data_IF_476222814039
#
_entry.id   IF_476222814039
#
_cell.length_a   1.000
_cell.length_b   1.000
_cell.length_c   1.000
_cell.angle_alpha   90.00
_cell.angle_beta   90.00
_cell.angle_gamma   90.00
#
_symmetry.space_group_name_H-M   'P 1'
#
loop_
_entity.id
_entity.type
_entity.pdbx_description
1 polymer ?
#
# COMPACT_ATOMS: atom_id res chain seq x y z
N UNK A 1 -3.41 4.15 -6.65
CA UNK A 1 -2.37 4.79 -5.18
C UNK A 1 -1.83 3.99 -4.62
N UNK A 2 -0.54 4.16 -4.30
CA UNK A 2 0.73 3.57 -3.73
C UNK A 2 0.42 3.37 -2.09
N UNK A 3 0.08 2.62 -1.42
CA UNK A 3 0.16 2.19 -0.22
C UNK A 3 1.19 1.73 0.63
N UNK A 4 2.24 1.84 1.45
CA UNK A 4 2.66 1.32 2.66
C UNK A 4 2.49 1.18 3.85
N UNK A 5 2.14 0.06 4.67
CA UNK A 5 1.65 -0.03 6.31
C UNK A 5 2.38 -0.46 6.37
N UNK A 6 2.24 -0.92 8.14
CA UNK A 6 3.03 -1.21 9.27
C UNK A 6 2.26 -2.45 9.72
N UNK A 7 2.66 -2.80 11.23
CA UNK A 7 1.65 -4.09 11.47
C UNK A 7 0.81 -3.42 12.39
N UNK A 8 0.90 -2.16 12.69
CA UNK A 8 0.01 -1.42 13.61
C UNK A 8 -1.14 -0.49 12.36
N UNK A 9 -1.24 -1.04 11.62
CA UNK A 9 -2.13 -0.72 10.58
C UNK A 9 -2.08 1.31 10.31
N UNK A 10 -0.63 1.56 10.34
CA UNK A 10 -0.16 3.01 10.01
C UNK A 10 0.36 3.13 8.88
N UNK A 11 -0.13 4.46 7.98
CA UNK A 11 0.58 3.99 6.29
C UNK A 11 2.03 4.87 6.70
N UNK A 12 3.04 3.92 6.37
CA UNK A 12 4.54 4.69 6.14
C UNK A 12 4.90 5.39 5.16
N UNK A 13 4.13 5.49 3.88
CA UNK A 13 4.25 6.07 2.75
C UNK A 13 2.93 5.78 2.04
N UNK A 14 2.98 7.31 1.44
CA UNK A 14 1.72 7.11 0.35
C UNK A 14 1.45 7.64 -0.89
N UNK A 15 1.53 7.55 -1.82
CA UNK A 15 1.69 7.94 -3.05
C UNK A 15 0.30 7.67 -4.09
N UNK A 16 -0.60 9.07 -4.28
CA UNK A 16 -1.36 9.67 -4.40
C UNK A 16 -1.21 9.87 -5.96
N UNK A 17 -2.78 9.90 -6.87
CA UNK A 17 -2.50 10.46 -7.95
C UNK A 17 -2.03 9.76 -9.34
N UNK A 18 -1.76 8.85 -9.09
CA UNK A 18 -2.09 7.42 -10.23
C UNK A 18 -3.16 7.18 -11.20
N UNK A 19 -3.10 7.36 -12.33
CA UNK A 19 -4.22 6.83 -12.77
C UNK A 19 -4.60 5.09 -12.52
N UNK A 20 -6.09 4.30 -12.21
CA UNK A 20 -6.13 2.71 -12.26
C UNK A 20 -5.90 2.27 -13.07
N UNK A 21 -5.64 2.37 -14.58
CA UNK A 21 -4.75 1.57 -15.52
C UNK A 21 -3.21 1.67 -15.38
N UNK A 22 -2.29 1.88 -14.06
CA UNK A 22 -1.30 2.09 -13.98
C UNK A 22 -0.99 0.90 -13.38
N UNK A 23 0.30 0.21 -14.14
CA UNK A 23 0.91 -1.09 -13.44
C UNK A 23 1.38 -0.59 -12.26
N UNK A 24 1.42 -1.62 -11.44
CA UNK A 24 1.88 -1.48 -9.94
C UNK A 24 3.60 -1.13 -9.85
N UNK A 25 4.07 -1.99 -10.44
CA UNK A 25 5.60 -1.84 -10.92
C UNK A 25 5.85 -0.63 -11.57
N UNK A 26 5.03 0.13 -12.27
CA UNK A 26 5.67 1.67 -12.89
C UNK A 26 5.36 2.42 -11.76
N UNK A 27 3.97 2.24 -11.05
CA UNK A 27 4.06 3.16 -9.47
C UNK A 27 4.90 3.27 -8.75
N UNK A 28 5.28 1.66 -8.30
CA UNK A 28 6.71 1.48 -7.36
C UNK A 28 7.99 2.33 -7.91
N UNK A 29 8.42 2.02 -8.86
CA UNK A 29 9.39 2.51 -10.09
C UNK A 29 9.87 4.25 -9.63
N UNK A 30 8.04 4.75 -9.99
CA UNK A 30 8.13 6.44 -9.83
C UNK A 30 8.35 6.83 -8.00
N UNK A 31 7.84 5.60 -6.91
CA UNK A 31 8.08 6.20 -5.54
C UNK A 31 9.58 6.19 -5.58
N UNK A 32 10.03 5.36 -6.18
CA UNK A 32 11.51 4.74 -5.73
C UNK A 32 12.52 6.39 -6.67
N UNK A 33 12.05 6.69 -7.49
CA UNK A 33 12.73 7.67 -7.82
C UNK A 33 12.62 8.81 -8.05
N UNK A 34 11.35 9.29 -7.04
CA UNK A 34 11.27 10.74 -6.40
C UNK A 34 12.43 11.34 -5.61
N UNK A 35 12.33 12.46 -5.41
CA UNK A 35 12.86 13.51 -5.02
C UNK A 35 13.02 12.89 -2.89
N UNK A 36 11.79 12.54 -2.74
CA UNK A 36 10.99 11.81 -1.21
C UNK A 36 11.53 10.44 -1.92
N UNK A 37 12.03 9.74 -2.39
CA UNK A 37 12.33 8.45 -2.70
C UNK A 37 11.51 7.40 -1.59
N UNK A 38 10.96 6.42 -1.51
CA UNK A 38 10.46 5.66 -1.07
C UNK A 38 11.47 4.47 -1.25
N UNK A 39 12.19 4.54 0.44
CA UNK A 39 13.63 3.93 0.24
C UNK A 39 13.19 2.49 1.63
N UNK A 40 13.32 1.72 0.88
CA UNK A 40 13.80 -0.14 1.56
C UNK A 40 14.84 0.11 2.33
N UNK A 41 14.44 0.06 3.84
CA UNK A 41 15.73 0.27 5.55
C UNK A 41 16.58 -1.21 5.46
N UNK A 42 17.91 -0.84 4.69
CA UNK A 42 18.50 -2.24 4.96
C UNK A 42 18.02 -2.89 5.84
N UNK A 43 18.44 -4.24 5.33
CA UNK A 43 17.77 -5.52 6.35
C UNK A 43 16.49 -5.90 6.25
N UNK A 44 15.48 -4.95 5.95
CA UNK A 44 14.16 -5.08 5.54
C UNK A 44 13.89 -5.44 4.30
N UNK A 45 12.62 -6.04 4.49
CA UNK A 45 11.75 -6.54 2.94
C UNK A 45 10.15 -5.81 3.09
N UNK A 46 9.21 -5.75 2.30
CA UNK A 46 7.99 -5.25 2.29
C UNK A 46 7.40 -6.80 1.30
N UNK A 47 6.68 -6.82 2.35
CA UNK A 47 5.57 -7.68 1.19
C UNK A 47 4.51 -7.05 -0.04
N UNK A 48 4.67 -7.35 -1.00
CA UNK A 48 3.98 -7.27 -1.84
C UNK A 48 2.78 -7.79 -3.04
N UNK A 49 2.04 -7.25 -3.56
CA UNK A 49 1.17 -8.01 -4.17
C UNK A 49 1.95 -8.95 -5.51
N UNK A 50 0.58 -9.47 -6.28
CA UNK A 50 1.32 -10.42 -7.36
C UNK A 50 1.46 -9.46 -8.61
N UNK A 51 0.67 -8.54 -8.45
CA UNK A 51 1.23 -7.72 -9.37
C UNK A 51 2.98 -6.96 -9.83
N UNK A 52 3.32 -7.56 -7.98
CA UNK A 52 4.92 -6.60 -8.44
C UNK A 52 5.55 -7.71 -8.85
N UNK A 53 6.97 -7.88 -8.75
CA UNK A 53 8.12 -8.57 -9.39
C UNK A 53 8.88 -8.65 -7.43
N UNK A 54 9.34 -10.43 -7.33
CA UNK A 54 10.52 -10.22 -6.49
C UNK A 54 11.85 -9.69 -6.92
N UNK A 55 12.33 -8.88 -6.01
CA UNK A 55 13.25 -7.78 -5.86
C UNK A 55 13.90 -7.58 -4.64
N UNK A 56 15.43 -7.12 -4.48
CA UNK A 56 15.99 -6.41 -3.13
C UNK A 56 15.01 -5.60 -2.57
N UNK A 57 14.74 -6.57 -1.46
CA UNK A 57 13.57 -5.90 -0.42
C UNK A 57 11.78 -5.66 -0.65
N UNK A 58 11.73 -6.62 -1.60
CA UNK A 58 10.16 -7.01 -2.31
C UNK A 58 9.89 -8.71 -2.56
N UNK A 59 8.87 -8.69 -1.75
CA UNK A 59 8.67 -10.04 -1.55
C UNK A 59 7.21 -10.51 -2.19
N UNK A 60 6.99 -10.88 -3.59
CA UNK A 60 6.14 -11.46 -4.00
C UNK A 60 5.45 -12.64 -3.54
N UNK A 61 4.39 -13.02 -3.88
CA UNK A 61 3.52 -14.43 -3.41
C UNK A 61 4.10 -15.85 -4.92
N UNK A 62 4.41 -16.49 -4.66
CA UNK A 62 4.60 -17.09 -6.18
C UNK A 62 2.90 -17.27 -7.21
N UNK A 63 3.57 -16.41 -8.60
CA UNK A 63 2.23 -16.98 -9.19
C UNK A 63 1.89 -18.15 -9.37
N UNK A 64 0.93 -18.44 -10.15
CA UNK A 64 -0.12 -19.71 -10.83
C UNK A 64 -0.12 -20.92 -8.99
N UNK A 65 -0.25 -20.22 -8.45
CA UNK A 65 -0.17 -21.13 -6.96
C UNK A 65 -1.23 -20.29 -5.80
N UNK A 66 -1.91 -21.11 -5.52
CA UNK A 66 -3.24 -20.60 -4.20
C UNK A 66 -3.00 -19.67 -3.64
N UNK A 67 -3.44 -18.49 -3.64
CA UNK A 67 -2.70 -16.99 -2.70
C UNK A 67 -3.81 -16.69 -2.16
N UNK A 68 -5.24 -16.57 -2.22
CA UNK A 68 -6.47 -16.07 -1.62
C UNK A 68 -6.44 -16.52 -0.77
N UNK A 69 -6.81 -15.67 0.57
CA UNK A 69 -7.50 -16.31 1.82
C UNK A 69 -8.72 -17.02 1.68
N UNK A 70 -9.59 -16.60 0.80
CA UNK A 70 -10.94 -17.11 0.40
C UNK A 70 -11.16 -18.61 -0.26
N UNK A 71 -9.58 -18.68 -1.10
CA UNK A 71 -9.40 -20.17 -1.48
C UNK A 71 -8.94 -21.19 -0.69
N UNK A 72 -8.77 -21.22 0.72
CA UNK A 72 -8.48 -21.58 1.98
C UNK A 72 -9.97 -22.24 2.59
N UNK A 73 -10.30 -23.41 2.30
CA UNK A 73 -11.58 -23.56 3.23
C UNK A 73 -10.87 -24.41 4.05
N UNK A 74 -11.68 -24.79 5.43
CA UNK A 74 -11.08 -25.08 6.92
C UNK A 74 -10.61 -26.55 6.72
N UNK A 75 -10.78 -27.11 5.92
CA UNK A 75 -10.44 -28.54 5.44
C UNK A 75 -9.09 -28.99 4.47
N UNK A 76 -8.92 -27.94 3.83
CA UNK A 76 -7.62 -28.34 3.40
C UNK A 76 -6.16 -27.71 3.46
N UNK A 77 -5.40 -28.62 3.66
CA UNK A 77 -4.10 -29.02 4.02
C UNK A 77 -3.33 -28.00 2.98
N UNK A 78 -2.45 -27.05 3.11
CA UNK A 78 -1.48 -26.83 2.20
C UNK A 78 -0.75 -28.10 0.98
N UNK A 79 -0.62 -28.43 0.33
CA UNK A 79 -0.13 -29.20 -0.22
C UNK A 79 1.63 -29.43 -0.80
N UNK A 80 1.81 -28.43 -0.95
CA UNK A 80 3.20 -28.18 -1.47
C UNK A 80 4.14 -26.44 -0.36
N UNK A 81 5.54 -26.93 -0.23
CA UNK A 81 5.76 -24.96 0.46
C UNK A 81 5.69 -23.72 -0.28
N UNK A 82 5.26 -23.68 -1.84
CA UNK A 82 4.92 -22.64 -2.46
C UNK A 82 3.53 -21.94 -1.84
N UNK A 83 2.85 -23.19 -1.71
CA UNK A 83 1.51 -23.03 -1.15
C UNK A 83 1.27 -22.43 0.37
N UNK A 84 2.23 -22.98 1.07
CA UNK A 84 2.59 -22.42 2.46
C UNK A 84 2.92 -21.02 2.76
N UNK A 85 3.92 -21.11 1.95
CA UNK A 85 4.32 -19.68 1.99
C UNK A 85 3.46 -18.40 1.44
N UNK A 86 2.64 -18.83 0.45
CA UNK A 86 1.26 -18.12 -0.26
C UNK A 86 0.60 -17.64 0.56
N UNK A 87 0.36 -18.80 1.75
CA UNK A 87 -1.04 -18.78 2.87
C UNK A 87 -0.29 -17.66 3.69
N UNK A 88 0.75 -17.79 4.28
CA UNK A 88 1.38 -17.09 5.17
C UNK A 88 1.67 -15.29 4.75
N UNK A 89 2.43 -15.29 3.69
CA UNK A 89 2.04 -14.45 2.99
C UNK A 89 0.96 -13.54 3.04
N UNK A 90 -0.21 -14.22 2.62
CA UNK A 90 -1.51 -13.80 2.33
C UNK A 90 -1.92 -13.11 3.37
N UNK A 91 -1.69 -14.16 4.62
CA UNK A 91 -2.33 -13.32 5.79
C UNK A 91 -1.86 -11.99 6.45
N UNK A 92 -0.45 -12.39 6.43
CA UNK A 92 0.45 -11.37 6.93
C UNK A 92 -0.33 -9.85 6.01
N UNK A 93 0.11 -9.82 4.73
CA UNK A 93 -0.50 -9.20 3.93
C UNK A 93 -2.10 -8.32 4.41
N UNK A 94 -2.92 -8.86 4.73
CA UNK A 94 -4.19 -9.01 5.01
C UNK A 94 -4.49 -7.65 5.90
N UNK A 95 -2.49 -7.15 6.91
CA UNK A 95 -3.67 -6.04 7.08
C UNK A 95 -3.82 -4.62 6.17
N UNK A 96 -2.57 -4.82 5.22
CA UNK A 96 -2.96 -3.61 3.92
C UNK A 96 -4.37 -3.06 4.01
N UNK A 97 -5.04 -4.74 3.28
CA UNK A 97 -6.67 -4.72 3.18
C UNK A 97 -7.12 -4.39 4.09
N UNK A 98 -6.79 -4.67 5.31
CA UNK A 98 -7.80 -4.01 6.60
C UNK A 98 -7.44 -2.37 6.76
N UNK A 99 -6.67 -2.05 6.57
CA UNK A 99 -5.55 -0.63 6.48
C UNK A 99 -6.58 0.09 5.95
N UNK A 100 -6.36 -0.29 4.55
CA UNK A 100 -7.34 -0.03 4.04
C UNK A 100 -8.97 -0.07 3.85
N UNK A 101 -9.78 -0.64 3.96
CA UNK A 101 -11.12 -0.94 4.81
C UNK A 101 -11.04 0.59 5.78
N UNK A 102 -10.51 0.06 6.94
CA UNK A 102 -10.35 0.99 8.06
C UNK A 102 -10.71 2.75 7.71
N UNK A 103 -9.52 2.80 6.77
CA UNK A 103 -9.81 4.48 6.17
C UNK A 103 -10.85 4.44 5.81
N UNK A 104 -11.02 4.26 4.18
CA UNK A 104 -12.33 4.03 3.63
C UNK A 104 -13.62 4.03 4.34
N UNK A 105 -13.34 3.61 5.83
CA UNK A 105 -14.71 3.35 6.46
C UNK A 105 -14.69 4.33 7.53
N UNK A 106 -13.78 5.40 8.05
CA UNK A 106 -13.67 6.47 8.37
C UNK A 106 -14.34 7.63 7.56
N UNK A 107 -13.47 7.29 6.46
CA UNK A 107 -13.42 8.91 5.45
C UNK A 107 -14.74 8.55 4.13
N UNK A 108 -16.05 9.29 4.18
CA UNK A 108 -16.39 8.55 3.35
C UNK A 108 -16.10 9.21 1.75
N UNK A 109 -15.45 10.56 1.70
CA UNK A 109 -14.82 11.26 0.64
C UNK A 109 -14.07 9.66 -0.17
N UNK A 110 -14.03 8.92 0.35
CA UNK A 110 -13.07 8.03 -0.35
C UNK A 110 -13.65 7.09 -0.55
N UNK A 111 -15.27 7.02 -0.48
CA UNK A 111 -16.08 5.56 -0.75
C UNK A 111 -16.19 5.81 -2.08
N UNK A 112 -16.54 7.07 -2.50
CA UNK A 112 -17.24 7.35 -4.02
C UNK A 112 -15.87 8.10 -5.02
N UNK A 113 -16.46 7.89 -5.83
CA UNK A 113 -16.25 8.67 -7.24
C UNK A 113 -15.82 10.15 -6.74
N UNK A 114 -14.70 10.60 -6.73
CA UNK A 114 -14.38 11.90 -6.58
C UNK A 114 -14.64 12.71 -7.60
N UNK A 115 -15.49 13.85 -7.54
CA UNK A 115 -15.97 14.78 -8.45
C UNK A 115 -14.60 16.09 -8.33
N UNK A 116 -13.66 16.12 -7.66
CA UNK A 116 -12.34 16.78 -7.36
C UNK A 116 -11.98 17.25 -8.32
N UNK A 117 -10.93 17.89 -8.43
CA UNK A 117 -9.84 17.98 -9.67
C UNK A 117 -8.71 16.90 -8.70
N UNK A 118 -7.76 16.51 -9.83
CA UNK A 118 -6.64 15.62 -9.03
C UNK A 118 -6.08 15.85 -8.02
N UNK A 119 -5.94 17.10 -8.26
CA UNK A 119 -5.32 17.87 -7.14
C UNK A 119 -5.74 17.95 -5.67
N UNK A 120 -6.80 18.43 -5.51
CA UNK A 120 -7.62 18.64 -4.37
C UNK A 120 -8.00 16.84 -4.43
N UNK A 121 -8.17 16.05 -5.07
CA UNK A 121 -8.55 14.60 -4.14
C UNK A 121 -6.69 14.12 -3.61
N UNK A 122 -5.85 14.89 -4.37
CA UNK A 122 -4.37 14.13 -3.78
C UNK A 122 -4.31 14.53 -2.32
N UNK A 123 -4.85 16.46 -2.24
CA UNK A 123 -4.74 16.84 -0.61
C UNK A 123 -5.64 16.18 0.22
N UNK A 124 -6.73 16.03 -0.04
CA UNK A 124 -7.92 14.90 0.60
C UNK A 124 -7.37 13.38 1.23
N UNK A 125 -7.05 12.87 0.12
CA UNK A 125 -6.30 11.69 0.39
C UNK A 125 -5.02 11.61 1.63
N UNK A 126 -4.09 12.61 1.21
CA UNK A 126 -2.97 12.92 1.98
C UNK A 126 -3.39 13.19 3.60
N UNK A 127 -4.55 14.25 3.50
CA UNK A 127 -5.14 14.56 4.56
C UNK A 127 -5.84 13.57 5.59
N UNK A 128 -6.59 12.74 4.88
CA UNK A 128 -6.98 11.77 5.60
C UNK A 128 -6.17 10.77 5.65
N UNK A 129 -5.32 10.57 5.89
CA UNK A 129 -3.86 9.51 6.06
C UNK A 129 -3.76 9.95 7.77
N UNK A 130 -3.22 11.17 7.08
CA UNK A 130 -2.63 11.70 8.67
C UNK A 130 -3.10 11.81 9.49
N UNK A 131 -4.92 12.25 9.78
CA UNK A 131 -5.44 12.21 10.34
C UNK A 131 -5.99 10.96 11.07
N UNK A 132 -5.93 9.81 10.08
CA UNK A 132 -5.65 8.72 10.55
C UNK A 132 -4.86 7.71 11.77
N UNK A 133 -3.89 8.28 11.43
CA UNK A 133 -2.71 8.16 12.44
C UNK A 133 -2.15 9.60 13.90
N UNK A 134 -3.40 10.35 13.67
CA UNK A 134 -2.96 11.32 14.93
C UNK A 134 -1.59 12.47 14.64
N UNK A 135 -1.88 13.12 15.16
CA UNK A 135 -1.06 14.61 14.83
C UNK A 135 0.50 14.12 15.35
N UNK A 136 0.71 12.86 16.32
CA UNK A 136 2.29 12.75 16.51
C UNK A 136 3.19 12.16 15.47
N UNK A 137 2.60 11.59 14.38
CA UNK A 137 3.02 11.22 13.29
C UNK A 137 3.25 11.87 12.24
N UNK A 138 2.78 13.55 11.92
CA UNK A 138 2.90 14.09 11.11
C UNK A 138 4.46 14.54 10.38
N UNK A 139 4.92 14.51 11.29
CA UNK A 139 6.84 15.41 11.02
C UNK A 139 7.14 14.85 9.51
N UNK A 140 6.94 13.72 8.45
CA UNK A 140 7.38 13.74 7.16
C UNK A 140 6.06 13.64 6.71
N UNK A 141 4.87 13.50 6.85
CA UNK A 141 4.13 14.07 6.00
C UNK A 141 4.03 15.70 5.35
N UNK A 142 4.28 16.20 6.39
CA UNK A 142 4.01 17.57 6.35
C UNK A 142 5.36 18.29 5.24
N UNK A 143 6.12 17.49 5.38
CA UNK A 143 7.15 17.86 3.93
C UNK A 143 6.61 17.50 2.61
N UNK A 144 5.72 16.57 2.51
CA UNK A 144 5.15 16.47 1.04
C UNK A 144 4.16 17.35 0.82
N UNK A 145 3.11 17.98 1.61
CA UNK A 145 2.41 19.44 1.09
C UNK A 145 3.06 20.86 1.45
N UNK A 146 4.52 20.75 1.13
CA UNK A 146 5.55 22.14 1.20
C UNK A 146 5.62 21.88 -0.34
N UNK A 147 6.12 21.03 -0.40
CA UNK A 147 6.90 20.94 -1.87
C UNK A 147 6.53 20.97 -3.19
N UNK A 148 4.95 20.38 -3.08
CA UNK A 148 4.11 20.17 -4.44
C UNK A 148 3.62 21.94 -4.73
N UNK A 149 3.93 22.71 -4.04
CA UNK A 149 3.02 24.09 -4.57
C UNK A 149 3.91 25.29 -4.52
N UNK A 150 5.56 25.02 -5.42
CA UNK A 150 6.42 25.54 -6.01
C UNK A 150 6.92 25.20 -7.22
N UNK A 151 6.14 25.49 -8.27
CA UNK A 151 6.37 25.53 -9.60
C UNK A 151 4.95 25.28 -10.37
#
# INVERSE_FOLDING_TARGET
MLGVVDWNMKFLYVLPGWEGSASDSRVLRDAMSRQDAFVVPQGKYYLVDAGYTNGPGFLAPFRSTRYHLKEWVSSQQHKTPKELYNLRHSRARNVVERTFGLWKKKWAVLRTQSFFRIHDQIRIINACCVLLQGIDNIRWMIYYCKKSTLN
#
